data_IF_982305872797
#
_entry.id   IF_982305872797
#
_cell.length_a   1.000
_cell.length_b   1.000
_cell.length_c   1.000
_cell.angle_alpha   90.00
_cell.angle_beta   90.00
_cell.angle_gamma   90.00
#
_symmetry.space_group_name_H-M   'P 1'
#
loop_
_entity.id
_entity.type
_entity.pdbx_description
1 polymer ?
#
# COMPACT_ATOMS: atom_id res chain seq x y z
N UNK A 1 7.12 -33.24 -6.58
CA UNK A 1 7.14 -31.84 -6.40
C UNK A 1 7.92 -31.35 -6.67
N UNK A 2 8.15 -30.23 -7.81
CA UNK A 2 8.90 -29.65 -8.82
C UNK A 2 9.53 -28.64 -7.76
N UNK A 3 11.29 -29.38 -7.48
CA UNK A 3 12.12 -28.43 -6.44
C UNK A 3 12.25 -26.87 -7.64
N UNK A 4 12.45 -25.85 -7.44
CA UNK A 4 12.91 -24.87 -8.12
C UNK A 4 14.25 -24.75 -7.52
N UNK A 5 15.05 -24.60 -8.69
CA UNK A 5 16.73 -24.96 -8.59
C UNK A 5 16.87 -23.01 -8.11
N UNK A 6 16.41 -22.10 -8.33
CA UNK A 6 16.36 -20.90 -8.36
C UNK A 6 15.87 -19.91 -7.26
N UNK A 7 15.44 -20.79 -5.86
CA UNK A 7 14.44 -19.64 -5.04
C UNK A 7 15.62 -20.04 -3.54
N UNK A 8 16.56 -20.42 -3.50
CA UNK A 8 17.47 -20.48 -2.48
C UNK A 8 17.88 -19.72 -1.76
N UNK A 9 18.71 -18.63 -2.69
CA UNK A 9 19.56 -17.73 -2.49
C UNK A 9 19.29 -16.72 -3.46
N UNK A 10 19.40 -15.47 -2.60
CA UNK A 10 19.16 -13.91 -2.87
C UNK A 10 19.38 -13.69 -4.32
N UNK A 11 20.70 -14.11 -4.35
CA UNK A 11 22.26 -13.73 -5.46
C UNK A 11 21.75 -14.70 -6.88
N UNK A 12 20.74 -15.57 -7.00
CA UNK A 12 20.43 -16.40 -8.17
C UNK A 12 19.14 -16.03 -8.81
N UNK A 13 19.67 -15.08 -10.25
CA UNK A 13 18.64 -15.19 -10.80
C UNK A 13 18.28 -16.98 -11.76
N UNK A 14 16.87 -16.64 -11.98
CA UNK A 14 15.95 -17.15 -12.64
C UNK A 14 16.45 -17.39 -14.40
N UNK A 15 16.07 -17.86 -15.13
CA UNK A 15 16.16 -17.79 -16.58
C UNK A 15 15.22 -16.47 -17.31
N UNK A 16 14.11 -16.58 -16.07
CA UNK A 16 13.19 -15.02 -16.47
C UNK A 16 13.22 -14.09 -16.27
N UNK A 17 14.76 -13.74 -15.43
CA UNK A 17 15.53 -12.49 -14.57
C UNK A 17 14.68 -12.22 -13.65
N UNK A 18 14.27 -13.49 -12.89
CA UNK A 18 13.76 -12.67 -11.47
C UNK A 18 14.41 -13.56 -10.46
N UNK A 19 13.82 -12.32 -9.55
CA UNK A 19 15.03 -12.69 -8.25
C UNK A 19 13.81 -13.48 -7.09
N UNK A 20 13.23 -15.11 -7.31
CA UNK A 20 12.34 -15.13 -6.10
C UNK A 20 12.79 -15.54 -4.85
N UNK A 21 13.23 -14.81 -4.29
CA UNK A 21 13.86 -14.68 -2.94
C UNK A 21 13.42 -13.05 -2.64
N UNK A 22 13.42 -12.11 -3.31
CA UNK A 22 12.89 -10.67 -2.94
C UNK A 22 11.95 -10.73 -3.33
N UNK A 23 10.80 -11.61 -3.80
CA UNK A 23 9.14 -11.81 -4.38
C UNK A 23 8.89 -12.47 -3.31
N UNK A 24 9.04 -13.86 -2.39
CA UNK A 24 8.96 -14.52 -1.31
C UNK A 24 8.66 -13.09 -0.18
N UNK A 25 10.16 -12.42 0.12
CA UNK A 25 10.12 -11.11 0.80
C UNK A 25 8.72 -10.14 0.82
N UNK A 26 8.35 -9.52 -0.40
CA UNK A 26 7.44 -9.00 -0.90
C UNK A 26 5.88 -10.04 -0.47
N UNK A 27 5.78 -11.22 -0.56
CA UNK A 27 4.67 -11.80 0.15
C UNK A 27 4.38 -11.77 1.11
N UNK A 28 5.54 -12.17 1.82
CA UNK A 28 5.50 -11.97 3.39
C UNK A 28 4.61 -10.23 3.86
N UNK A 29 5.17 -9.17 3.01
CA UNK A 29 4.52 -8.16 3.40
C UNK A 29 2.81 -7.83 2.99
N UNK A 30 2.26 -8.89 2.45
CA UNK A 30 1.18 -8.87 1.75
C UNK A 30 0.09 -10.01 3.28
N UNK A 31 1.32 -10.75 3.97
CA UNK A 31 0.53 -11.53 5.11
C UNK A 31 0.59 -10.74 6.11
N UNK A 32 1.26 -9.93 5.80
CA UNK A 32 1.13 -8.80 7.71
C UNK A 32 -0.53 -8.14 7.40
N UNK A 33 -1.35 -7.78 8.59
CA UNK A 33 -2.03 -6.89 8.78
C UNK A 33 -1.95 -5.40 8.20
N UNK A 34 -3.28 -5.07 7.76
CA UNK A 34 -3.74 -3.87 6.58
C UNK A 34 -2.54 -2.82 7.45
N UNK A 35 -2.42 -1.94 6.39
CA UNK A 35 -1.43 -0.75 7.09
C UNK A 35 -1.47 0.57 5.86
N UNK A 36 -2.36 1.56 6.69
CA UNK A 36 -2.66 2.43 5.21
C UNK A 36 -1.92 3.71 5.90
N UNK A 37 -1.73 4.60 4.52
CA UNK A 37 -1.01 6.06 4.74
C UNK A 37 -1.65 6.77 3.63
N UNK A 38 -1.56 8.20 3.89
CA UNK A 38 -2.43 8.88 3.28
C UNK A 38 -2.04 10.41 3.48
N UNK A 39 -2.33 11.09 3.01
CA UNK A 39 -1.51 12.66 2.99
C UNK A 39 -2.04 13.98 2.25
N UNK A 40 -2.12 15.21 2.81
CA UNK A 40 -2.48 16.05 2.54
C UNK A 40 -1.74 17.14 1.75
N UNK A 41 -1.43 18.24 1.87
CA UNK A 41 -0.48 18.98 1.95
C UNK A 41 -0.08 19.66 3.04
N UNK A 42 -0.51 19.69 4.06
CA UNK A 42 -0.36 19.89 5.32
C UNK A 42 -0.53 18.94 5.97
N UNK A 43 -0.75 17.41 6.39
CA UNK A 43 -0.86 16.62 7.11
C UNK A 43 -0.66 15.41 6.35
N UNK A 44 -0.49 14.39 6.95
CA UNK A 44 0.27 12.81 7.05
C UNK A 44 -0.89 12.15 7.94
N UNK A 45 -1.55 11.00 7.66
CA UNK A 45 -2.03 10.31 8.24
C UNK A 45 -1.53 8.82 8.64
N UNK A 46 -1.55 7.87 9.13
CA UNK A 46 -1.05 6.71 9.25
C UNK A 46 -1.71 5.98 10.04
N UNK A 47 -2.86 5.08 9.18
CA UNK A 47 -3.64 3.94 10.07
C UNK A 47 -3.13 2.40 10.17
N UNK A 48 -3.22 1.69 11.15
CA UNK A 48 -3.05 0.56 10.96
C UNK A 48 -4.07 -0.66 11.25
N UNK A 49 -4.74 -1.83 11.19
CA UNK A 49 -5.49 -2.57 11.53
C UNK A 49 -4.28 -3.60 12.83
N UNK A 50 -5.15 -3.40 14.22
CA UNK A 50 -4.43 -4.39 15.02
C UNK A 50 -4.90 -5.86 14.71
N UNK A 51 -4.13 -6.95 15.25
CA UNK A 51 -4.58 -7.87 15.36
C UNK A 51 -4.53 -8.93 16.73
N UNK A 52 -5.04 -8.84 17.57
CA UNK A 52 -4.64 -9.85 18.52
C UNK A 52 -4.68 -11.27 18.67
N UNK A 53 -3.94 -11.61 18.95
CA UNK A 53 -3.60 -13.37 18.84
C UNK A 53 -4.87 -14.25 19.74
N UNK A 54 -5.05 -13.54 20.65
CA UNK A 54 -6.25 -13.55 21.89
C UNK A 54 -7.26 -12.50 22.40
N UNK A 55 -8.29 -13.13 22.78
CA UNK A 55 -8.99 -11.83 24.06
C UNK A 55 -8.28 -11.21 25.11
N UNK A 56 -6.94 -12.07 25.55
CA UNK A 56 -5.98 -11.89 26.40
C UNK A 56 -5.19 -11.62 26.22
N UNK A 57 -4.25 -11.20 24.80
CA UNK A 57 -3.32 -10.49 24.37
C UNK A 57 -3.06 -9.26 23.83
N UNK A 58 -2.13 -8.83 24.20
CA UNK A 58 -1.99 -7.26 23.85
C UNK A 58 -1.85 -7.20 22.22
N UNK A 59 -2.06 -6.29 21.35
CA UNK A 59 -1.94 -6.54 20.16
C UNK A 59 -0.84 -5.78 20.01
N UNK A 60 -0.09 -6.27 19.00
CA UNK A 60 1.43 -5.84 18.52
C UNK A 60 0.80 -4.24 17.97
N UNK A 61 2.17 -3.81 18.46
CA UNK A 61 2.54 -2.08 17.87
C UNK A 61 2.95 -2.58 16.51
N UNK A 62 2.48 -1.52 15.23
CA UNK A 62 3.01 -1.26 13.88
C UNK A 62 3.12 -0.13 14.07
N UNK A 63 2.87 0.93 14.15
CA UNK A 63 3.36 2.30 14.21
C UNK A 63 4.38 2.89 15.21
N UNK A 64 5.55 3.05 15.00
CA UNK A 64 6.67 3.65 15.70
C UNK A 64 7.05 5.15 15.31
N UNK A 65 6.77 5.93 16.04
CA UNK A 65 7.62 7.11 15.93
C UNK A 65 9.37 7.09 16.27
N UNK A 66 9.60 8.05 14.61
CA UNK A 66 10.71 7.83 14.25
C UNK A 66 11.28 8.88 14.52
N UNK A 67 10.84 10.28 14.89
CA UNK A 67 11.44 11.60 14.88
C UNK A 67 10.26 12.25 15.43
N UNK A 68 10.01 13.42 15.94
CA UNK A 68 8.90 14.59 15.83
C UNK A 68 8.37 15.35 14.65
N UNK A 69 9.24 14.72 13.77
CA UNK A 69 8.30 14.85 12.12
C UNK A 69 8.43 13.83 11.64
N UNK A 70 8.91 12.38 12.06
CA UNK A 70 8.56 11.14 10.64
C UNK A 70 8.00 9.97 11.64
N UNK A 71 7.37 9.71 10.97
CA UNK A 71 6.86 8.41 11.53
C UNK A 71 6.62 7.22 10.42
N UNK A 72 7.01 5.72 11.02
CA UNK A 72 6.37 4.82 10.33
C UNK A 72 5.39 3.62 10.61
N UNK A 73 4.44 3.16 9.66
CA UNK A 73 3.90 2.41 9.76
C UNK A 73 4.73 0.79 9.46
N UNK A 74 4.15 -0.02 9.58
CA UNK A 74 4.83 -1.51 9.17
C UNK A 74 3.64 -2.43 8.64
N UNK A 75 4.12 -3.43 7.80
CA UNK A 75 3.33 -4.80 7.59
C UNK A 75 4.51 -5.70 7.05
N UNK A 76 4.23 -6.73 7.33
CA UNK A 76 4.93 -7.94 7.69
C UNK A 76 5.58 -8.46 8.69
N UNK A 77 7.16 -8.88 8.43
CA UNK A 77 7.96 -9.05 9.59
C UNK A 77 8.29 -8.21 10.76
N UNK A 78 7.32 -8.17 11.95
CA UNK A 78 7.53 -7.45 12.69
C UNK A 78 9.47 -7.11 13.33
N UNK A 79 9.86 -8.01 13.30
CA UNK A 79 11.04 -7.60 13.75
C UNK A 79 12.36 -6.61 13.09
N UNK A 80 11.91 -7.08 11.72
CA UNK A 80 12.55 -6.40 10.77
C UNK A 80 12.39 -5.03 10.85
N UNK A 81 10.96 -4.85 10.76
CA UNK A 81 10.47 -3.47 10.70
C UNK A 81 10.83 -2.88 12.05
N UNK A 82 11.26 -3.44 13.46
CA UNK A 82 11.51 -2.65 14.43
C UNK A 82 13.44 -2.32 14.32
N UNK A 83 14.35 -3.38 13.42
CA UNK A 83 15.37 -3.19 13.27
C UNK A 83 15.44 -1.70 12.01
N UNK A 84 14.72 -1.46 11.10
CA UNK A 84 14.39 -0.33 10.25
C UNK A 84 14.13 0.62 11.11
N UNK A 85 12.84 0.76 11.66
CA UNK A 85 12.58 1.78 12.64
C UNK A 85 14.13 2.27 13.59
N UNK A 86 14.69 1.51 14.19
CA UNK A 86 15.60 1.88 14.84
C UNK A 86 17.10 2.46 14.27
N UNK A 87 17.23 2.15 12.98
CA UNK A 87 18.38 2.34 12.29
C UNK A 87 17.70 4.30 11.49
N UNK A 88 16.40 3.97 11.39
CA UNK A 88 16.11 5.21 10.85
C UNK A 88 15.81 6.23 11.69
N UNK A 89 15.59 6.23 13.04
CA UNK A 89 15.72 6.73 14.05
C UNK A 89 17.32 7.05 14.53
N UNK A 90 18.02 6.59 14.51
CA UNK A 90 19.55 6.68 14.52
C UNK A 90 20.28 7.62 13.60
N UNK A 91 19.69 7.64 12.42
CA UNK A 91 19.79 7.85 11.30
C UNK A 91 19.49 10.11 11.19
N UNK A 92 18.31 10.21 11.83
CA UNK A 92 17.58 11.11 12.45
C UNK A 92 17.96 11.89 13.62
N UNK A 93 19.12 11.13 14.43
CA UNK A 93 19.34 11.97 15.90
C UNK A 93 20.81 12.02 15.17
N UNK A 94 21.40 11.65 14.17
CA UNK A 94 22.54 11.85 14.09
C UNK A 94 22.72 12.86 12.80
N UNK A 95 21.67 13.15 12.04
CA UNK A 95 21.49 14.29 11.25
C UNK A 95 21.23 15.33 11.90
N UNK A 96 20.33 15.24 13.12
CA UNK A 96 19.93 16.38 13.78
C UNK A 96 21.30 16.81 14.60
N UNK A 97 22.17 15.62 15.48
CA UNK A 97 23.25 16.37 15.60
C UNK A 97 24.20 17.00 15.12
N UNK A 98 24.51 16.87 13.86
CA UNK A 98 25.50 17.27 12.57
C UNK A 98 25.11 18.34 12.06
N UNK A 99 24.03 18.63 11.91
CA UNK A 99 23.39 19.71 11.19
C UNK A 99 22.11 20.73 11.85
N UNK A 100 22.03 20.04 13.42
CA UNK A 100 21.00 21.02 13.96
C UNK A 100 19.80 21.22 13.29
N UNK A 101 19.34 20.53 12.29
CA UNK A 101 18.17 20.57 11.64
C UNK A 101 17.55 19.40 11.12
N UNK A 102 16.15 19.08 11.27
CA UNK A 102 15.70 17.68 10.62
C UNK A 102 15.82 17.33 9.78
N UNK A 103 15.81 15.82 9.57
CA UNK A 103 16.34 15.28 8.45
C UNK A 103 15.36 15.43 7.49
N UNK A 104 15.47 15.31 6.07
CA UNK A 104 14.31 15.87 4.90
C UNK A 104 14.04 14.03 4.98
N UNK A 105 12.68 13.77 4.61
CA UNK A 105 12.08 12.61 4.67
C UNK A 105 12.25 12.13 3.03
N UNK A 106 12.52 12.66 1.83
CA UNK A 106 13.29 11.79 0.95
C UNK A 106 14.51 11.46 1.20
N UNK A 107 15.54 12.27 1.79
CA UNK A 107 16.77 11.65 2.19
C UNK A 107 16.48 10.35 3.26
N UNK A 108 15.99 10.62 4.28
CA UNK A 108 16.12 9.31 5.01
C UNK A 108 15.29 8.10 4.16
N UNK A 109 14.11 7.98 2.98
CA UNK A 109 13.90 7.24 2.58
C UNK A 109 15.03 6.39 1.30
N UNK A 110 15.67 7.13 1.17
CA UNK A 110 16.95 6.80 0.31
C UNK A 110 18.00 6.15 1.32
N UNK A 111 18.04 6.73 1.90
CA UNK A 111 19.65 6.07 2.82
C UNK A 111 18.93 4.66 3.24
N UNK A 112 17.19 4.22 3.28
CA UNK A 112 16.68 3.55 4.25
C UNK A 112 16.42 2.37 3.00
N UNK A 113 16.20 3.01 1.68
CA UNK A 113 16.31 1.97 0.40
C UNK A 113 17.76 0.97 -0.22
N UNK A 114 18.94 2.31 -0.07
CA UNK A 114 19.96 1.75 -0.06
C UNK A 114 20.50 0.49 1.11
N UNK A 115 19.99 0.48 2.36
CA UNK A 115 20.04 0.10 3.45
C UNK A 115 19.58 -1.86 3.26
N UNK A 116 18.34 -1.79 2.17
CA UNK A 116 17.67 -2.75 1.86
C UNK A 116 18.46 -3.71 1.26
N UNK A 117 18.78 -2.64 -0.07
CA UNK A 117 19.43 -3.16 -1.15
C UNK A 117 20.53 -3.91 -1.03
N UNK A 118 21.25 -3.26 0.22
CA UNK A 118 22.40 -4.30 0.15
C UNK A 118 22.04 -5.54 0.33
N UNK A 119 21.05 -6.04 1.18
CA UNK A 119 20.33 -7.28 1.76
C UNK A 119 20.09 -8.18 0.86
N UNK A 120 19.76 -7.51 -0.64
CA UNK A 120 19.20 -8.37 -2.05
C UNK A 120 20.31 -8.80 -2.66
N UNK A 121 21.70 -8.42 -2.63
CA UNK A 121 22.88 -8.42 -3.24
C UNK A 121 23.73 -9.62 -2.57
N UNK A 122 23.80 -9.36 -1.61
CA UNK A 122 24.90 -10.33 -0.37
C UNK A 122 24.15 -11.82 0.36
N UNK A 123 24.81 -12.60 -0.58
CA UNK A 123 24.68 -14.40 -0.09
C UNK A 123 24.43 -14.52 1.05
N UNK A 124 25.14 -14.01 2.30
CA UNK A 124 25.05 -14.01 3.40
C UNK A 124 24.11 -13.37 4.50
N UNK A 125 23.12 -12.52 3.45
CA UNK A 125 21.92 -11.49 3.92
C UNK A 125 20.37 -12.35 3.12
N UNK A 126 19.53 -11.99 4.10
CA UNK A 126 18.45 -11.75 2.67
C UNK A 126 17.67 -10.66 3.24
N UNK A 127 16.91 -10.50 2.19
CA UNK A 127 16.01 -9.52 2.52
C UNK A 127 15.31 -9.16 3.17
N UNK A 128 14.34 -8.29 3.39
CA UNK A 128 14.14 -8.00 5.13
C UNK A 128 12.28 -7.95 4.26
N UNK A 129 11.44 -8.71 5.33
CA UNK A 129 10.29 -9.12 4.85
C UNK A 129 9.14 -8.26 5.74
N UNK A 130 9.67 -7.08 5.35
CA UNK A 130 8.57 -5.73 5.74
C UNK A 130 8.38 -4.90 4.68
N UNK A 131 7.35 -4.44 4.84
CA UNK A 131 7.12 -3.02 3.79
C UNK A 131 6.84 -2.24 4.87
N UNK A 132 6.96 -0.64 4.42
CA UNK A 132 7.37 0.37 5.22
C UNK A 132 6.50 1.59 4.63
N UNK A 133 5.67 1.65 5.19
CA UNK A 133 4.98 2.97 5.47
C UNK A 133 5.46 4.57 6.15
N UNK A 134 6.42 5.28 5.40
CA UNK A 134 7.03 6.42 6.19
C UNK A 134 6.33 7.56 5.65
N UNK A 135 5.82 8.21 6.60
CA UNK A 135 5.04 9.52 6.58
C UNK A 135 5.90 10.28 7.32
N UNK A 136 6.01 11.53 7.09
CA UNK A 136 7.07 12.78 7.43
C UNK A 136 6.13 14.30 6.69
N UNK A 137 6.88 15.37 7.54
CA UNK A 137 6.81 16.27 7.17
C UNK A 137 8.28 17.49 7.27
N UNK A 138 8.43 17.33 5.73
CA UNK A 138 9.33 18.84 5.79
C UNK A 138 9.66 19.80 5.09
N UNK A 139 10.41 20.63 4.56
CA UNK A 139 10.31 21.76 4.40
C UNK A 139 9.61 22.02 3.34
N UNK A 140 9.42 20.87 1.99
CA UNK A 140 8.77 21.31 1.04
C UNK A 140 7.44 20.42 1.45
N UNK A 141 6.70 19.95 2.41
CA UNK A 141 5.58 19.70 2.74
C UNK A 141 5.38 18.43 3.65
N UNK A 142 4.29 17.50 3.15
CA UNK A 142 3.90 16.44 3.79
C UNK A 142 3.98 15.45 2.62
N UNK A 143 4.89 14.61 2.71
CA UNK A 143 5.27 13.34 2.80
C UNK A 143 4.94 11.59 2.79
N UNK A 144 4.63 10.96 1.73
CA UNK A 144 4.10 9.60 2.11
C UNK A 144 4.81 8.65 0.87
N UNK A 145 5.82 8.13 1.93
CA UNK A 145 6.53 6.92 0.95
C UNK A 145 5.75 5.80 1.26
N UNK A 146 6.10 4.61 0.14
CA UNK A 146 6.12 3.37 0.50
C UNK A 146 7.82 3.02 -0.17
N UNK A 147 8.06 1.75 1.26
CA UNK A 147 9.81 1.53 0.76
C UNK A 147 9.19 0.02 0.86
N UNK A 148 10.10 -0.96 -0.20
CA UNK A 148 9.38 -2.15 -0.65
C UNK A 148 10.70 -3.35 0.21
N UNK A 149 10.77 -4.36 0.15
CA UNK A 149 11.56 -5.31 0.68
C UNK A 149 12.70 -5.77 -0.42
N UNK A 150 12.27 -5.21 -1.58
CA UNK A 150 13.42 -5.05 -2.92
C UNK A 150 14.35 -3.90 -3.07
N UNK A 151 14.17 -2.78 -2.10
CA UNK A 151 14.78 -1.96 -1.77
C UNK A 151 14.37 -0.64 -2.74
N UNK A 152 13.05 -0.51 -3.75
CA UNK A 152 12.37 0.59 -4.25
C UNK A 152 11.51 0.93 -3.25
N UNK A 153 11.50 2.27 -3.35
CA UNK A 153 10.55 3.19 -2.75
C UNK A 153 10.03 4.44 -3.59
N UNK A 154 8.91 4.16 -3.37
CA UNK A 154 7.65 5.48 -4.09
C UNK A 154 7.00 6.14 -3.31
N UNK A 155 6.83 7.75 -3.79
CA UNK A 155 6.14 8.45 -3.40
C UNK A 155 4.73 8.39 -3.61
N UNK A 156 3.82 8.11 -2.75
CA UNK A 156 2.27 8.16 -2.84
C UNK A 156 1.83 9.24 -1.95
N UNK A 157 0.18 9.76 -2.38
CA UNK A 157 -1.06 10.66 -1.83
C UNK A 157 -1.18 9.77 -1.09
N UNK A 158 -1.80 8.57 -0.99
CA UNK A 158 -1.95 7.41 -0.45
C UNK A 158 -1.89 6.19 -0.74
N UNK A 159 -1.19 5.25 -0.07
CA UNK A 159 -1.31 4.05 -0.49
C UNK A 159 -1.51 2.95 0.92
N UNK A 160 -1.91 2.32 0.86
CA UNK A 160 -1.99 0.57 1.51
C UNK A 160 -1.64 -0.63 1.50
N UNK A 161 -1.29 -0.95 2.07
CA UNK A 161 0.43 -2.36 2.27
C UNK A 161 -0.60 -3.70 3.57
N UNK A 162 -0.32 -4.89 2.94
CA UNK A 162 -0.49 -5.72 4.18
C UNK A 162 -1.71 -6.70 3.37
N UNK A 163 -2.18 -7.05 4.19
CA UNK A 163 -3.58 -8.18 4.17
C UNK A 163 -4.60 -7.82 3.70
N UNK A 164 -5.19 -8.05 2.40
CA UNK A 164 -6.40 -7.28 2.02
C UNK A 164 -6.47 -6.05 1.70
N UNK A 165 -5.42 -5.00 1.66
CA UNK A 165 -4.93 -3.45 0.94
C UNK A 165 -5.28 -3.75 -0.08
N UNK A 166 -6.04 -4.16 -1.36
CA UNK A 166 -6.35 -3.99 -2.32
C UNK A 166 -7.84 -3.23 -2.04
N UNK A 167 -8.60 -3.77 -0.99
CA UNK A 167 -9.77 -2.73 -1.10
C UNK A 167 -9.99 -1.34 -0.50
N UNK A 168 -8.98 -1.62 0.17
CA UNK A 168 -8.55 -0.02 0.44
C UNK A 168 -7.75 0.84 -0.50
N UNK A 169 -7.02 0.26 -1.22
CA UNK A 169 -6.79 0.61 -2.59
C UNK A 169 -7.74 1.66 -3.59
N UNK A 170 -8.98 0.70 -3.78
CA UNK A 170 -10.06 0.95 -4.76
C UNK A 170 -10.76 1.70 -4.23
N UNK A 171 -10.95 1.96 -2.59
CA UNK A 171 -11.47 3.36 -1.73
C UNK A 171 -10.64 4.43 -2.09
N UNK A 172 -9.12 3.99 -2.24
CA UNK A 172 -8.70 5.56 -1.93
C UNK A 172 -8.38 6.00 -3.05
N UNK A 173 -8.46 4.95 -4.51
CA UNK A 173 -8.16 5.47 -5.90
C UNK A 173 -9.79 6.31 -6.13
N UNK A 174 -10.80 6.40 -5.69
CA UNK A 174 -11.62 7.11 -5.80
C UNK A 174 -12.17 8.54 -5.11
N UNK A 175 -10.85 8.46 -4.23
CA UNK A 175 -11.32 9.59 -3.62
C UNK A 175 -9.90 9.97 -3.61
N UNK A 176 -9.22 9.84 -4.44
CA UNK A 176 -7.43 10.19 -4.99
C UNK A 176 -7.45 12.11 -4.83
N UNK A 177 -8.37 12.59 -6.28
CA UNK A 177 -8.70 14.06 -5.91
C UNK A 177 -8.65 15.09 -5.23
N UNK A 178 -9.24 14.36 -4.13
CA UNK A 178 -9.88 15.10 -3.13
C UNK A 178 -8.71 15.30 -1.85
N UNK A 179 -7.48 14.42 -1.67
CA UNK A 179 -6.77 14.27 -0.65
C UNK A 179 -5.70 15.88 -0.31
N UNK A 180 -5.56 16.09 -1.29
CA UNK A 180 -4.50 17.44 -1.06
C UNK A 180 -5.15 18.64 -0.66
N UNK A 181 -6.48 18.90 -0.96
CA UNK A 181 -7.47 20.35 0.24
C UNK A 181 -7.77 19.50 1.40
N UNK A 182 -8.08 18.52 1.77
CA UNK A 182 -8.54 17.85 2.69
C UNK A 182 -8.16 18.28 4.18
N UNK A 183 -8.50 18.11 5.14
CA UNK A 183 -9.08 18.89 6.10
C UNK A 183 -8.11 17.70 7.16
N UNK A 184 -7.38 17.93 8.70
CA UNK A 184 -7.12 16.86 9.23
C UNK A 184 -8.22 15.45 9.39
N UNK A 185 -8.93 16.49 9.94
CA UNK A 185 -10.29 15.58 10.32
C UNK A 185 -10.67 14.43 9.57
N UNK A 186 -10.81 15.14 8.12
CA UNK A 186 -11.33 14.54 6.80
C UNK A 186 -10.40 13.23 6.04
N UNK A 187 -9.24 13.80 6.77
CA UNK A 187 -8.12 12.22 6.03
C UNK A 187 -8.26 11.24 6.99
N UNK A 188 -8.57 11.57 8.45
CA UNK A 188 -8.58 10.61 9.46
C UNK A 188 -10.01 10.19 9.44
N UNK A 189 -10.94 10.62 8.53
CA UNK A 189 -12.24 9.84 8.23
C UNK A 189 -11.51 8.95 7.15
N UNK A 190 -11.16 9.34 5.83
CA UNK A 190 -10.92 8.50 4.85
C UNK A 190 -10.01 7.84 5.37
N UNK A 191 -9.17 8.13 6.07
CA UNK A 191 -8.09 7.00 6.47
C UNK A 191 -9.19 5.68 7.29
N UNK A 192 -10.04 5.60 8.23
CA UNK A 192 -10.93 4.98 9.33
C UNK A 192 -11.53 4.17 8.28
N UNK A 193 -12.36 4.89 6.98
CA UNK A 193 -12.83 3.98 5.83
C UNK A 193 -12.22 3.20 4.88
N UNK A 194 -11.40 3.67 4.62
CA UNK A 194 -10.17 2.57 4.14
C UNK A 194 -9.56 1.17 5.05
N UNK A 195 -9.77 1.99 6.29
CA UNK A 195 -9.62 0.58 7.37
C UNK A 195 -10.66 -0.26 7.63
N UNK A 196 -11.39 0.38 7.80
CA UNK A 196 -12.91 0.00 7.31
C UNK A 196 -13.36 -1.77 6.46
N UNK A 197 -12.91 -0.86 5.17
CA UNK A 197 -12.93 -1.86 4.30
C UNK A 197 -11.55 -2.95 3.93
N UNK A 198 -10.52 -3.25 4.79
CA UNK A 198 -9.89 -4.44 5.00
C UNK A 198 -10.53 -5.36 6.22
N UNK A 199 -11.10 -4.74 6.50
CA UNK A 199 -11.96 -6.08 7.76
C UNK A 199 -12.87 -6.99 7.31
N UNK A 200 -12.16 -8.07 7.63
CA UNK A 200 -14.05 -9.12 7.07
C UNK A 200 -14.85 -9.43 8.32
N UNK A 201 -15.67 -8.12 7.69
CA UNK A 201 -17.23 -7.95 8.71
C UNK A 201 -17.13 -7.67 10.11
N UNK A 202 -16.34 -7.33 10.62
CA UNK A 202 -15.64 -6.93 12.07
C UNK A 202 -15.74 -5.91 11.98
N UNK A 203 -16.87 -5.27 12.82
CA UNK A 203 -16.87 -3.54 13.08
C UNK A 203 -16.07 -2.90 13.58
N UNK A 204 -15.63 -1.74 13.38
CA UNK A 204 -14.61 -0.94 13.39
C UNK A 204 -14.61 -0.30 14.92
N UNK A 205 -13.28 -0.85 15.42
CA UNK A 205 -13.11 0.03 17.13
C UNK A 205 -12.09 0.41 16.90
N UNK A 206 -12.03 1.13 18.32
CA UNK A 206 -10.55 1.68 18.79
C UNK A 206 -9.27 0.47 19.27
N UNK A 207 -10.07 -0.52 19.76
CA UNK A 207 -8.99 -2.03 19.77
C UNK A 207 -8.77 -2.49 19.04
N UNK A 208 -9.12 -2.22 17.66
CA UNK A 208 -8.55 -3.11 16.43
C UNK A 208 -7.63 -1.86 15.43
N UNK A 209 -7.76 -0.98 15.79
CA UNK A 209 -7.35 0.35 14.93
C UNK A 209 -6.13 1.21 16.02
N UNK A 210 -4.80 1.53 15.05
CA UNK A 210 -4.43 2.55 15.36
C UNK A 210 -3.87 4.05 14.32
N UNK A 211 -4.45 4.97 14.42
CA UNK A 211 -4.27 5.85 14.01
C UNK A 211 -2.91 7.02 14.68
N UNK A 212 -1.86 7.20 13.84
CA UNK A 212 -1.08 8.58 13.83
C UNK A 212 -1.23 9.44 13.05
N UNK A 213 -0.97 10.92 13.59
CA UNK A 213 -1.29 11.63 12.89
C UNK A 213 -0.01 12.81 13.07
N UNK A 214 0.26 13.83 11.98
CA UNK A 214 1.66 14.38 11.45
C UNK A 214 1.29 15.10 10.83
N UNK A 215 1.25 16.87 10.95
CA UNK A 215 1.13 17.60 10.06
C UNK A 215 1.71 19.48 10.59
N UNK A 216 1.58 20.13 9.72
CA UNK A 216 1.87 21.39 10.34
C UNK A 216 1.37 22.04 11.99
N UNK A 217 2.41 22.30 12.17
CA UNK A 217 2.37 22.58 14.25
C UNK A 217 2.04 21.46 14.81
N UNK A 218 1.83 20.46 14.62
CA UNK A 218 1.59 19.20 15.02
C UNK A 218 2.81 18.32 15.16
N UNK A 219 3.65 17.75 15.94
CA UNK A 219 4.51 16.68 15.55
C UNK A 219 3.34 15.45 16.05
N UNK A 220 4.40 14.01 15.28
CA UNK A 220 4.15 13.20 15.24
C UNK A 220 3.62 12.34 16.47
N UNK A 221 2.55 12.25 16.47
CA UNK A 221 1.71 11.23 17.95
C UNK A 221 0.66 10.38 17.71
N UNK A 222 0.60 9.21 17.84
CA UNK A 222 -0.28 8.79 18.01
C UNK A 222 -1.43 8.94 18.86
N UNK A 223 -2.35 8.63 18.19
CA UNK A 223 -4.36 9.14 19.12
C UNK A 223 -4.32 8.02 20.27
N UNK A 224 -5.07 8.44 21.18
CA UNK A 224 -5.77 7.44 22.08
C UNK A 224 -7.17 7.33 21.36
N UNK A 225 -6.99 5.85 22.55
CA UNK A 225 -8.08 4.98 22.09
C UNK A 225 -9.37 5.53 22.23
N UNK A 226 -9.48 5.83 23.35
CA UNK A 226 -10.86 7.17 23.20
C UNK A 226 -11.11 7.96 22.22
N UNK A 227 -10.01 9.22 22.18
CA UNK A 227 -10.11 10.09 20.55
C UNK A 227 -10.73 8.89 19.45
N UNK A 228 -10.01 7.81 19.23
CA UNK A 228 -10.35 7.69 18.26
C UNK A 228 -11.81 6.49 18.03
N UNK A 229 -11.98 5.98 19.41
CA UNK A 229 -13.59 5.65 19.15
C UNK A 229 -14.81 6.82 19.34
N UNK A 230 -14.12 8.18 19.75
CA UNK A 230 -15.34 9.22 19.38
C UNK A 230 -15.31 9.69 18.12
N UNK A 231 -14.05 9.34 17.46
CA UNK A 231 -13.94 9.70 15.66
C UNK A 231 -14.77 8.63 15.16
N UNK A 232 -14.87 7.42 15.87
CA UNK A 232 -15.65 6.15 15.19
C UNK A 232 -16.68 6.30 15.27
N UNK A 233 -17.45 6.96 16.16
CA UNK A 233 -18.98 7.14 16.60
C UNK A 233 -19.62 8.00 16.01
N UNK A 234 -18.70 9.51 16.10
CA UNK A 234 -19.39 10.44 15.23
C UNK A 234 -18.97 9.86 13.44
N UNK A 235 -18.59 9.25 13.40
CA UNK A 235 -18.73 8.76 12.02
C UNK A 235 -19.73 7.60 11.54
N UNK A 236 -20.00 6.56 12.57
CA UNK A 236 -21.26 5.21 12.42
C UNK A 236 -22.49 6.32 12.60
N UNK A 237 -22.76 7.48 13.38
CA UNK A 237 -24.20 8.40 13.01
C UNK A 237 -23.98 9.09 12.02
N UNK A 238 -23.25 8.90 11.12
CA UNK A 238 -22.93 9.81 9.23
C UNK A 238 -22.95 9.14 8.30
N UNK A 239 -23.13 7.74 8.87
CA UNK A 239 -22.96 6.66 8.03
C UNK A 239 -24.66 6.12 7.44
N UNK A 240 -25.51 6.13 8.88
CA UNK A 240 -26.68 5.64 9.10
C UNK A 240 -27.15 6.75 8.57
N UNK A 241 -26.97 7.78 8.31
CA UNK A 241 -27.52 9.24 7.45
C UNK A 241 -27.32 9.47 5.77
N UNK A 242 -26.41 8.91 5.18
CA UNK A 242 -26.38 8.96 3.69
C UNK A 242 -27.27 7.20 3.53
N UNK A 243 -28.07 7.89 2.79
CA UNK A 243 -28.86 6.90 2.71
C UNK A 243 -28.26 6.03 1.19
N UNK A 244 -28.35 4.64 1.06
CA UNK A 244 -27.48 3.77 0.29
C UNK A 244 -27.99 3.89 -0.90
N UNK A 245 -26.33 4.26 -1.79
CA UNK A 245 -26.32 4.52 -3.06
C UNK A 245 -27.02 3.90 -3.97
N UNK A 246 -28.19 4.34 -4.69
CA UNK A 246 -29.55 3.74 -5.44
C UNK A 246 -28.48 2.63 -6.43
N UNK A 247 -28.61 1.52 -6.91
CA UNK A 247 -28.06 0.41 -7.49
C UNK A 247 -28.73 0.95 -8.74
N UNK A 248 -27.67 0.99 -9.83
CA UNK A 248 -27.73 1.28 -10.90
C UNK A 248 -28.91 0.31 -11.84
N UNK A 249 -30.19 1.17 -12.97
CA UNK A 249 -31.03 0.77 -12.90
C UNK A 249 -30.54 -0.15 -14.05
N UNK A 250 -31.27 -1.59 -13.40
CA UNK A 250 -31.50 -2.88 -14.46
C UNK A 250 -32.54 -2.83 -15.27
N UNK A 251 -32.37 -2.57 -16.52
CA UNK A 251 -32.98 -1.97 -17.71
C UNK A 251 -34.01 -3.58 -17.31
N UNK A 252 -35.09 -2.77 -17.92
CA UNK A 252 -36.50 -3.88 -17.84
C UNK A 252 -36.45 -4.37 -19.25
N UNK A 253 -36.41 -6.07 -19.05
CA UNK A 253 -36.70 -6.58 -20.04
C UNK A 253 -38.02 -6.82 -20.34
N UNK A 254 -38.54 -6.13 -21.11
CA UNK A 254 -40.00 -6.67 -21.87
C UNK A 254 -40.08 -7.98 -22.55
N UNK A 255 -40.66 -8.62 -21.75
CA UNK A 255 -41.24 -9.71 -22.05
C UNK A 255 -42.62 -9.75 -23.60
N UNK A 256 -41.93 -9.34 -25.01
CA UNK A 256 -43.13 -9.58 -25.21
C UNK A 256 -43.02 -10.75 -26.53
N UNK A 257 -43.78 -11.82 -26.55
CA UNK A 257 -43.83 -13.14 -26.91
C UNK A 257 -44.78 -12.83 -28.03
N UNK A 258 -44.09 -13.64 -29.55
CA UNK A 258 -44.51 -13.96 -30.94
C UNK A 258 -45.21 -13.19 -31.87
N UNK A 259 -44.85 -13.30 -33.57
CA UNK A 259 -45.04 -13.66 -34.16
C UNK A 259 -44.72 -13.82 -35.32
N UNK A 260 -44.81 -15.12 -35.71
CA UNK A 260 -43.49 -15.84 -36.97
C UNK A 260 -43.67 -14.53 -38.20
N UNK A 261 -42.28 -14.97 -38.92
CA UNK A 261 -42.01 -15.54 -40.59
C UNK A 261 -41.03 -15.20 -41.09
N UNK A 262 -40.59 -16.36 -41.99
CA UNK A 262 -39.74 -16.06 -43.10
C UNK A 262 -37.91 -15.96 -43.19
N UNK A 263 -37.57 -17.28 -43.73
CA UNK A 263 -36.70 -17.30 -44.89
C UNK A 263 -35.23 -17.37 -44.62
N UNK A 264 -34.32 -18.50 -45.08
CA UNK A 264 -33.37 -19.00 -45.72
C UNK A 264 -31.80 -18.49 -45.71
N UNK A 265 -31.37 -18.44 -45.20
CA UNK A 265 -30.15 -19.66 -45.84
C UNK A 265 -28.52 -18.27 -46.61
N UNK A 266 -27.53 -18.87 -45.76
CA UNK A 266 -26.61 -19.86 -46.64
C UNK A 266 -25.23 -20.32 -45.81
N UNK A 267 -24.75 -21.47 -46.66
CA UNK A 267 -23.22 -22.30 -46.02
C UNK A 267 -22.24 -21.86 -47.24
N UNK A 268 -21.22 -21.63 -46.73
CA UNK A 268 -20.21 -21.83 -47.39
C UNK A 268 -18.43 -21.11 -46.77
N UNK A 269 -17.48 -21.67 -46.03
CA UNK A 269 -17.05 -23.00 -46.22
C UNK A 269 -15.97 -22.15 -47.47
N UNK A 270 -14.55 -22.16 -47.17
CA UNK A 270 -13.70 -22.79 -48.24
C UNK A 270 -12.80 -21.95 -49.19
N UNK A 271 -11.76 -21.58 -48.77
CA UNK A 271 -9.97 -21.69 -49.11
C UNK A 271 -9.29 -21.26 -49.52
N UNK A 272 -8.24 -20.86 -48.69
CA UNK A 272 -6.59 -21.45 -49.04
C UNK A 272 -6.25 -20.82 -51.37
N UNK A 273 -5.04 -20.03 -50.99
CA UNK A 273 -3.92 -20.20 -51.96
C UNK A 273 -2.76 -18.97 -51.32
N UNK A 274 -1.73 -18.95 -51.05
CA UNK A 274 -0.52 -19.20 -52.14
C UNK A 274 0.08 -18.64 -52.53
N UNK A 275 0.91 -17.70 -53.17
CA UNK A 275 2.33 -18.17 -52.80
C UNK A 275 3.35 -16.99 -53.16
N UNK A 276 4.33 -17.43 -52.87
CA UNK A 276 5.48 -16.57 -53.47
C UNK A 276 6.50 -15.35 -53.38
N UNK A 277 7.62 -15.27 -52.80
CA UNK A 277 8.64 -14.77 -52.68
C UNK A 277 8.79 -13.61 -53.82
N UNK A 278 9.67 -12.57 -53.36
CA UNK A 278 10.95 -12.28 -54.15
C UNK A 278 12.07 -11.46 -53.01
N UNK A 279 13.34 -11.38 -53.10
CA UNK A 279 14.55 -11.04 -52.17
C UNK A 279 14.65 -9.48 -52.39
N UNK A 280 15.17 -9.38 -51.47
CA UNK A 280 16.44 -8.11 -51.97
C UNK A 280 16.68 -6.88 -50.85
N UNK A 281 17.79 -7.42 -50.17
CA UNK A 281 19.12 -6.37 -49.54
C UNK A 281 18.64 -5.04 -48.95
N UNK A 282 19.25 -4.55 -47.68
CA UNK A 282 20.22 -4.75 -46.79
C UNK A 282 20.36 -3.83 -45.65
N UNK A 283 21.04 -4.23 -44.69
CA UNK A 283 20.53 -3.49 -43.22
C UNK A 283 21.51 -2.42 -42.91
N UNK A 284 20.89 -1.46 -42.10
CA UNK A 284 21.54 -0.97 -41.18
C UNK A 284 22.35 -0.79 -40.04
N UNK A 285 23.98 -1.07 -39.99
CA UNK A 285 24.67 -1.21 -38.85
C UNK A 285 24.75 0.35 -38.01
N UNK A 286 25.01 0.25 -36.68
CA UNK A 286 25.53 -0.66 -35.48
C UNK A 286 24.57 -0.92 -34.41
#
# INVERSE_FOLDING_TARGET
MFRNQYDTDVTTWSPAGRLFQVEYAMEAVKQGSAAIGLRSKTHVVLACVNKANSELSSHQKKIFKVDDHIGVAIAGLTADGRVLSRYMRSECINYNYTYESALPVGRLVVQLADKAQVCTQRSWKRPYGVGLLVGGLDESGAHLYYNCPSGNYFEYQAFAIGSRSQAAKTYLERRFGSFQESSREDLIKDALIATRETLQGEKLRSSICTIAVLGVGEPFHILDQDTVQQLIDAFEIVADEEPPAADPPTGEAEQGAASEEGAAADQGAAADQGAAADEGAAPMDI
#
